data_IF_368814754537
#
_entry.id   IF_368814754537
#
_cell.length_a   1.000
_cell.length_b   1.000
_cell.length_c   1.000
_cell.angle_alpha   90.00
_cell.angle_beta   90.00
_cell.angle_gamma   90.00
#
_symmetry.space_group_name_H-M   'P 1'
#
loop_
_entity.id
_entity.type
_entity.pdbx_description
1 polymer ?
#
# COMPACT_ATOMS: atom_id res chain seq x y z
N UNK A 1 5.26 -2.43 22.79
CA UNK A 1 4.71 -1.05 22.61
C UNK A 1 4.08 -0.66 21.12
N UNK A 2 2.85 0.04 21.01
CA UNK A 2 2.44 -0.50 19.48
C UNK A 2 3.07 0.46 18.69
N UNK A 3 2.87 0.04 17.58
CA UNK A 3 3.92 0.63 16.47
C UNK A 3 2.75 1.38 15.23
N UNK A 4 2.75 2.14 14.50
CA UNK A 4 2.40 2.47 13.54
C UNK A 4 2.49 2.50 12.14
N UNK A 5 1.14 2.31 11.69
CA UNK A 5 1.79 1.74 9.95
C UNK A 5 0.58 3.03 9.16
N UNK A 6 1.09 3.60 8.01
CA UNK A 6 0.26 4.72 7.82
C UNK A 6 -0.39 4.08 6.32
N UNK A 7 -1.74 3.90 6.37
CA UNK A 7 -2.21 3.68 5.22
C UNK A 7 -2.59 4.87 3.96
N UNK A 8 -1.75 4.97 3.03
CA UNK A 8 -1.71 5.62 1.81
C UNK A 8 -2.58 5.23 0.73
N UNK A 9 -4.00 5.14 0.98
CA UNK A 9 -4.81 5.06 0.14
C UNK A 9 -5.73 6.09 -0.22
N UNK A 10 -5.82 7.20 0.72
CA UNK A 10 -6.18 8.32 0.39
C UNK A 10 -5.54 9.28 -0.14
N UNK A 11 -4.39 9.09 -0.18
CA UNK A 11 -3.22 9.74 -1.40
C UNK A 11 -3.52 9.63 -2.13
N UNK A 12 -3.39 8.39 -2.45
CA UNK A 12 -3.95 7.54 -4.05
C UNK A 12 -5.15 8.38 -4.59
N UNK A 13 -6.13 8.15 -4.04
CA UNK A 13 -7.59 8.61 -4.06
C UNK A 13 -7.16 10.20 -4.43
N UNK A 14 -6.56 11.19 -4.15
CA UNK A 14 -6.05 12.46 -3.97
C UNK A 14 -5.47 12.45 -5.68
N UNK A 15 -4.69 11.25 -5.75
CA UNK A 15 -3.72 11.75 -7.38
C UNK A 15 -5.00 11.19 -8.23
N UNK A 16 -5.57 10.41 -8.26
CA UNK A 16 -6.81 9.40 -9.05
C UNK A 16 -7.72 10.72 -9.47
N UNK A 17 -7.96 11.59 -8.72
CA UNK A 17 -9.22 12.63 -8.65
C UNK A 17 -8.73 13.63 -9.87
N UNK A 18 -7.19 13.75 -10.06
CA UNK A 18 -6.55 15.08 -10.75
C UNK A 18 -6.46 14.55 -12.29
N UNK A 19 -5.84 12.93 -12.12
CA UNK A 19 -5.63 11.97 -13.63
C UNK A 19 -4.01 12.70 -13.62
N UNK A 20 -3.59 13.10 -12.92
CA UNK A 20 -1.67 13.63 -12.64
C UNK A 20 -0.82 12.48 -11.87
N UNK A 21 0.25 12.56 -12.37
CA UNK A 21 1.14 11.84 -10.97
C UNK A 21 1.27 12.87 -9.36
N UNK A 22 0.44 13.61 -9.34
CA UNK A 22 0.13 14.19 -7.94
C UNK A 22 -0.94 14.16 -6.77
N UNK A 23 -0.57 13.92 -5.44
CA UNK A 23 0.38 13.39 -5.04
C UNK A 23 1.16 12.32 -5.45
N UNK A 24 2.03 12.35 -5.01
CA UNK A 24 2.91 10.83 -5.25
C UNK A 24 3.15 9.96 -4.37
N UNK A 25 2.14 9.17 -4.00
CA UNK A 25 2.09 7.88 -3.44
C UNK A 25 3.51 7.44 -2.55
N UNK A 26 4.37 7.20 -3.66
CA UNK A 26 5.86 6.98 -3.21
C UNK A 26 6.29 7.91 -2.86
N UNK A 27 6.32 9.56 -3.01
CA UNK A 27 6.49 10.39 -2.30
C UNK A 27 5.82 10.76 -0.99
N UNK A 28 5.08 10.55 -0.71
CA UNK A 28 3.94 10.36 0.68
C UNK A 28 4.63 8.96 1.80
N UNK A 29 4.52 7.88 0.91
CA UNK A 29 5.96 6.59 1.66
C UNK A 29 6.85 7.42 1.82
N UNK A 30 7.61 7.74 1.55
CA UNK A 30 9.39 7.94 1.82
C UNK A 30 9.24 9.12 3.04
N UNK A 31 8.46 10.15 2.97
CA UNK A 31 8.27 11.33 3.68
C UNK A 31 7.76 10.24 4.87
N UNK A 32 6.58 9.03 5.23
CA UNK A 32 6.02 8.97 6.01
C UNK A 32 7.18 8.03 6.99
N UNK A 33 7.93 7.57 6.19
CA UNK A 33 9.55 6.93 6.86
C UNK A 33 10.52 7.63 7.26
N UNK A 34 10.66 8.38 6.76
CA UNK A 34 11.30 9.63 7.51
C UNK A 34 10.90 10.15 8.96
N UNK A 35 9.51 10.09 8.93
CA UNK A 35 9.18 10.85 10.21
C UNK A 35 9.01 9.57 11.49
N UNK A 36 9.35 7.83 11.16
CA UNK A 36 9.41 6.92 11.72
C UNK A 36 8.36 6.03 12.13
N UNK A 37 7.65 6.25 11.10
CA UNK A 37 7.03 5.11 10.80
C UNK A 37 6.97 3.56 11.22
N UNK A 38 6.07 2.68 11.77
CA UNK A 38 7.07 1.75 11.55
C UNK A 38 6.15 0.08 10.27
N UNK A 39 5.32 0.96 9.45
CA UNK A 39 4.41 0.67 8.57
C UNK A 39 3.91 1.25 7.53
N UNK A 40 3.95 0.93 6.31
CA UNK A 40 2.68 1.45 5.32
C UNK A 40 1.87 0.37 4.93
N UNK A 41 0.62 1.00 4.99
CA UNK A 41 -0.49 0.18 4.89
C UNK A 41 -0.87 1.27 3.19
N UNK A 42 -1.49 -0.61 2.54
CA UNK A 42 -2.31 0.27 1.27
C UNK A 42 -3.30 -0.99 1.28
N UNK A 43 -4.54 -0.46 0.59
CA UNK A 43 -5.33 -1.82 0.24
C UNK A 43 -5.82 -1.35 -1.54
N UNK A 44 -5.00 -2.30 -2.10
CA UNK A 44 -5.52 -2.25 -3.66
C UNK A 44 -6.77 -2.81 -3.34
N UNK A 45 -8.27 -2.52 -4.22
CA UNK A 45 -9.17 -3.13 -4.66
C UNK A 45 -8.92 -3.62 -5.94
N UNK A 46 -9.79 -4.20 -6.71
CA UNK A 46 -9.87 -4.85 -7.97
C UNK A 46 -10.36 -3.81 -8.91
N UNK A 47 -11.33 -2.83 -8.67
CA UNK A 47 -11.61 -1.46 -9.41
C UNK A 47 -10.51 -0.27 -9.16
N UNK A 48 -9.39 -0.47 -8.58
CA UNK A 48 -8.22 0.31 -8.22
C UNK A 48 -8.92 1.28 -8.17
N UNK A 49 -10.26 2.07 -7.54
CA UNK A 49 -10.44 3.30 -7.17
C UNK A 49 -9.94 3.87 -6.54
N UNK A 50 -8.63 3.16 -5.40
CA UNK A 50 -7.80 4.59 -4.93
C UNK A 50 -6.15 3.97 -5.31
N UNK A 51 -5.56 2.94 -4.59
CA UNK A 51 -4.43 2.13 -4.57
C UNK A 51 -4.87 1.14 -6.30
N UNK A 52 -3.59 1.42 -7.14
CA UNK A 52 -3.28 0.68 -8.27
C UNK A 52 -2.65 -0.79 -7.98
N UNK A 53 -2.78 -1.53 -8.64
CA UNK A 53 -1.86 -2.61 -8.38
C UNK A 53 0.03 -2.34 -8.86
N UNK A 54 0.27 -1.34 -9.40
CA UNK A 54 1.29 -0.61 -10.07
C UNK A 54 2.07 0.28 -8.45
N UNK A 55 0.91 1.07 -7.74
CA UNK A 55 1.30 1.47 -6.68
C UNK A 55 2.19 0.50 -5.25
N UNK A 56 1.78 -0.95 -5.67
CA UNK A 56 1.93 -2.41 -4.93
C UNK A 56 3.34 -2.50 -4.75
N UNK A 57 3.64 -2.53 -6.35
CA UNK A 57 4.91 -3.00 -6.79
C UNK A 57 5.90 -2.16 -6.32
N UNK A 58 5.95 -0.56 -6.77
CA UNK A 58 6.56 0.67 -6.72
C UNK A 58 6.65 0.63 -5.03
N UNK A 59 5.73 0.62 -4.18
CA UNK A 59 5.96 0.63 -2.71
C UNK A 59 7.12 -0.60 -2.32
N UNK A 60 6.95 -1.95 -2.66
CA UNK A 60 7.66 -2.60 -2.46
C UNK A 60 9.22 -2.51 -2.82
N UNK A 61 9.40 -2.11 -4.18
CA UNK A 61 10.76 -1.18 -4.60
C UNK A 61 11.47 -0.35 -3.46
N UNK A 62 10.12 0.49 -2.94
CA UNK A 62 10.88 1.54 -1.92
C UNK A 62 11.01 0.94 -0.86
N UNK A 63 10.35 0.06 0.18
CA UNK A 63 10.45 -0.46 1.09
C UNK A 63 11.59 -1.43 1.17
N UNK A 64 11.73 -2.19 0.37
CA UNK A 64 13.11 -3.36 0.37
C UNK A 64 14.51 -2.16 0.47
N UNK A 65 14.06 -1.05 0.82
CA UNK A 65 15.53 -0.11 1.07
C UNK A 65 15.45 -0.25 2.54
N UNK A 66 14.25 -0.58 3.08
CA UNK A 66 13.47 -0.20 4.94
C UNK A 66 13.57 -1.18 5.32
N UNK A 67 13.84 -2.10 5.88
CA UNK A 67 13.94 -3.40 6.42
C UNK A 67 12.89 -3.31 8.12
N UNK A 68 13.16 -2.23 8.41
CA UNK A 68 12.39 -1.85 9.73
C UNK A 68 10.98 -1.27 9.43
N UNK A 69 10.74 -1.16 8.27
CA UNK A 69 9.36 -0.74 8.20
C UNK A 69 8.58 -1.63 7.18
N UNK A 70 7.65 -2.15 8.05
CA UNK A 70 6.44 -3.20 7.75
C UNK A 70 5.94 -2.99 6.31
N UNK A 71 5.45 -3.71 5.42
CA UNK A 71 4.33 -3.75 4.43
C UNK A 71 3.38 -4.35 4.35
N UNK A 72 2.16 -3.82 5.15
CA UNK A 72 1.19 -4.69 5.08
C UNK A 72 0.06 -4.09 3.73
N UNK A 73 -0.51 -5.61 3.49
CA UNK A 73 -1.88 -5.68 1.87
C UNK A 73 -2.70 -5.63 2.74
N UNK A 74 -3.72 -4.73 2.67
CA UNK A 74 -5.54 -5.32 3.14
C UNK A 74 -6.16 -5.85 1.53
N UNK A 75 -6.64 -6.56 1.92
CA UNK A 75 -7.77 -6.94 0.66
C UNK A 75 -8.87 -8.39 1.37
N UNK A 76 -9.79 -8.63 0.65
CA UNK A 76 -10.93 -9.64 0.36
C UNK A 76 -9.85 -10.64 -0.34
N UNK A 77 -9.62 -11.64 0.32
CA UNK A 77 -8.97 -13.31 -0.20
C UNK A 77 -9.44 -13.82 -1.87
N UNK A 78 -9.43 -13.04 -2.83
CA UNK A 78 -9.56 -13.37 -3.67
C UNK A 78 -8.51 -13.68 -4.87
N UNK A 79 -8.39 -14.93 -5.82
CA UNK A 79 -7.50 -15.60 -6.36
C UNK A 79 -6.23 -14.40 -6.71
N UNK A 80 -7.14 -13.27 -7.33
CA UNK A 80 -6.33 -12.17 -8.17
C UNK A 80 -5.98 -11.37 -6.85
N UNK A 81 -6.56 -11.39 -5.75
CA UNK A 81 -5.94 -10.42 -4.68
C UNK A 81 -4.04 -11.31 -4.14
N UNK A 82 -4.10 -12.66 -4.06
CA UNK A 82 -3.81 -13.58 -3.44
C UNK A 82 -2.52 -13.61 -4.16
N UNK A 83 -2.27 -13.56 -5.72
CA UNK A 83 -1.40 -13.61 -6.20
C UNK A 83 -0.65 -12.13 -6.51
N UNK A 84 -1.44 -10.83 -6.36
CA UNK A 84 -0.95 -10.10 -6.18
C UNK A 84 -0.03 -9.59 -4.36
N UNK A 85 -0.27 -10.57 -3.47
CA UNK A 85 0.49 -10.43 -2.21
C UNK A 85 1.45 -11.52 -2.29
N UNK A 86 1.39 -12.48 -2.86
CA UNK A 86 2.68 -13.44 -2.95
C UNK A 86 3.62 -12.89 -3.81
N UNK A 87 3.34 -11.67 -5.22
CA UNK A 87 4.01 -11.43 -5.70
C UNK A 87 4.82 -10.38 -5.14
N UNK A 88 4.04 -9.56 -4.19
CA UNK A 88 4.68 -8.47 -3.48
C UNK A 88 5.32 -9.01 -2.44
N UNK A 89 5.21 -10.14 -1.66
CA UNK A 89 5.53 -10.73 -0.87
C UNK A 89 5.20 -9.52 0.52
N UNK A 90 4.63 -9.06 1.19
CA UNK A 90 4.52 -7.91 2.14
C UNK A 90 4.96 -9.21 3.03
N UNK A 91 5.26 -8.28 4.01
CA UNK A 91 5.51 -8.71 6.00
C UNK A 91 4.18 -9.19 6.60
N UNK A 92 2.93 -8.38 6.02
CA UNK A 92 1.29 -8.76 6.99
C UNK A 92 0.65 -8.60 5.32
N UNK A 93 -0.02 -9.72 5.69
CA UNK A 93 -1.53 -9.64 4.85
C UNK A 93 -2.60 -9.51 6.13
N UNK A 94 -3.49 -8.63 5.73
CA UNK A 94 -4.69 -8.39 6.31
C UNK A 94 -5.72 -8.32 5.33
N UNK A 95 -6.65 -9.42 5.56
CA UNK A 95 -7.87 -10.17 5.24
C UNK A 95 -8.91 -9.40 5.51
N UNK A 96 -9.89 -9.08 4.90
CA UNK A 96 -10.94 -8.11 4.84
C UNK A 96 -12.03 -8.78 4.21
N UNK A 97 -13.72 -8.69 4.78
CA UNK A 97 -15.00 -9.19 4.12
C UNK A 97 -15.24 -8.34 3.41
N UNK A 98 -14.56 -7.20 2.38
CA UNK A 98 -15.40 -6.44 1.84
C UNK A 98 -15.56 -7.10 0.35
N UNK A 99 -17.22 -6.51 -0.13
CA UNK A 99 -17.38 -7.07 -1.26
C UNK A 99 -16.30 -6.49 -2.41
N UNK A 100 -16.29 -6.97 -3.58
CA UNK A 100 -15.44 -6.96 -4.60
C UNK A 100 -15.53 -5.76 -6.12
#
# INVERSE_FOLDING_TARGET
MTRLSVNLNKIALLRNSRGRDYPSVVGFARRAIACGVHGITVHPRPDQRHIRFQDVADLGAVLAAHPDVEFNIEGNPTDEFLDLVLAARPQQCTLVPDDP
#
